data_IF_688708482994
#
_entry.id   IF_688708482994
#
_cell.length_a   1.000
_cell.length_b   1.000
_cell.length_c   1.000
_cell.angle_alpha   90.00
_cell.angle_beta   90.00
_cell.angle_gamma   90.00
#
_symmetry.space_group_name_H-M   'P 1'
#
loop_
_entity.id
_entity.type
_entity.pdbx_description
1 polymer ?
#
# COMPACT_ATOMS: atom_id res chain seq x y z
N UNK A 1 13.59 4.67 3.17
CA UNK A 1 12.11 4.25 4.25
C UNK A 1 11.36 5.67 3.95
N UNK A 2 11.82 6.54 4.48
CA UNK A 2 10.92 7.79 4.28
C UNK A 2 10.57 8.19 3.13
N UNK A 3 9.56 8.39 2.39
CA UNK A 3 9.33 9.62 1.41
C UNK A 3 9.29 11.09 1.47
N UNK A 4 10.22 11.82 0.75
CA UNK A 4 10.49 12.99 1.08
C UNK A 4 10.28 13.76 -0.52
N UNK A 5 8.43 14.25 0.21
CA UNK A 5 8.06 14.95 -1.14
C UNK A 5 7.09 15.69 -0.48
N UNK A 6 7.26 16.56 -0.72
CA UNK A 6 6.36 18.21 0.01
C UNK A 6 4.87 18.26 -0.21
N UNK A 7 4.57 17.84 -1.29
CA UNK A 7 3.02 17.82 -2.07
C UNK A 7 2.08 16.83 -1.55
N UNK A 8 3.04 15.35 -1.35
CA UNK A 8 2.79 14.57 -0.46
C UNK A 8 2.37 14.35 0.81
N UNK A 9 3.49 14.73 1.62
CA UNK A 9 3.35 15.48 2.67
C UNK A 9 2.54 16.35 3.55
N UNK A 10 2.24 17.78 2.44
CA UNK A 10 0.86 18.33 2.44
C UNK A 10 -0.39 18.03 2.57
N UNK A 11 -0.34 17.07 1.41
CA UNK A 11 -1.77 16.24 1.16
C UNK A 11 -1.85 15.14 2.21
N UNK A 12 -1.29 14.43 3.07
CA UNK A 12 -1.71 13.51 3.90
C UNK A 12 -1.96 14.22 5.16
N UNK A 13 -1.23 15.13 6.05
CA UNK A 13 -1.43 15.89 6.70
C UNK A 13 -2.77 17.08 6.47
N UNK A 14 -3.56 17.43 5.17
CA UNK A 14 -4.44 18.00 5.20
C UNK A 14 -5.38 17.00 5.16
N UNK A 15 -5.52 16.17 4.40
CA UNK A 15 -6.33 14.64 5.19
C UNK A 15 -6.88 14.53 6.47
N UNK A 16 -5.72 14.66 7.24
CA UNK A 16 -5.62 14.43 8.57
C UNK A 16 -6.59 15.62 9.18
N UNK A 17 -5.97 16.84 9.15
CA UNK A 17 -6.70 18.04 9.73
C UNK A 17 -7.89 18.10 8.74
N UNK A 18 -8.15 18.02 8.18
CA UNK A 18 -9.91 17.82 7.34
C UNK A 18 -11.10 16.77 7.95
N UNK A 19 -10.18 15.33 8.88
CA UNK A 19 -10.89 14.46 9.76
C UNK A 19 -11.02 15.38 11.11
N UNK A 20 -9.33 15.42 11.98
CA UNK A 20 -9.69 15.62 13.37
C UNK A 20 -9.47 17.41 13.74
N UNK A 21 -9.85 17.94 12.97
CA UNK A 21 -10.02 19.83 12.47
C UNK A 21 -8.69 20.29 13.14
N UNK A 22 -8.38 21.67 12.46
CA UNK A 22 -7.11 21.96 12.46
C UNK A 22 -6.48 22.17 13.82
N UNK A 23 -7.35 22.47 15.13
CA UNK A 23 -6.67 22.74 16.61
C UNK A 23 -5.82 21.20 16.43
N UNK A 24 -6.90 20.60 16.57
CA UNK A 24 -6.10 19.08 16.97
C UNK A 24 -4.64 18.35 16.55
N UNK A 25 -5.27 19.01 14.79
CA UNK A 25 -3.90 18.37 13.91
C UNK A 25 -2.47 19.24 14.39
N UNK A 26 -2.75 20.20 14.72
CA UNK A 26 -1.83 21.38 14.63
C UNK A 26 -0.72 20.39 15.17
N UNK A 27 -0.64 20.06 16.86
CA UNK A 27 0.49 19.40 17.22
C UNK A 27 0.71 17.80 16.35
N UNK A 28 0.42 17.65 15.61
CA UNK A 28 1.03 16.01 14.61
C UNK A 28 2.00 16.37 13.57
N UNK A 29 2.68 15.34 13.74
CA UNK A 29 4.04 15.61 13.12
C UNK A 29 3.76 13.90 11.84
N UNK A 30 3.58 14.55 10.45
CA UNK A 30 3.23 12.88 9.16
C UNK A 30 4.15 13.20 8.98
N UNK A 31 4.42 11.92 8.45
CA UNK A 31 5.76 10.88 8.32
C UNK A 31 5.22 9.80 6.69
N UNK A 32 5.36 10.48 5.90
CA UNK A 32 4.74 8.97 4.58
C UNK A 32 6.40 8.13 4.64
N UNK A 33 5.77 6.60 4.92
CA UNK A 33 6.80 5.83 4.74
C UNK A 33 6.48 4.89 3.75
N UNK A 34 7.57 4.74 2.82
CA UNK A 34 7.58 3.57 1.61
C UNK A 34 7.75 2.32 1.90
N UNK A 35 6.77 1.62 2.45
CA UNK A 35 6.57 0.37 2.78
C UNK A 35 5.04 0.13 2.61
N UNK A 36 5.11 -1.64 1.56
CA UNK A 36 3.67 -1.61 0.88
C UNK A 36 2.37 -2.24 1.63
N UNK A 37 2.62 -2.33 3.44
CA UNK A 37 2.12 -2.57 3.91
C UNK A 37 0.73 -1.64 4.08
N UNK A 38 -0.50 -2.56 4.56
CA UNK A 38 -1.97 -1.30 5.30
C UNK A 38 -1.54 -1.21 6.28
N UNK A 39 -0.73 -0.38 6.91
CA UNK A 39 -0.82 0.51 8.38
C UNK A 39 -0.83 2.19 8.61
N UNK A 40 -1.14 2.76 9.53
CA UNK A 40 -0.83 3.88 9.76
C UNK A 40 -0.17 3.56 11.16
N UNK A 41 0.49 4.75 12.10
CA UNK A 41 0.81 4.25 13.76
C UNK A 41 0.80 5.76 13.85
N UNK A 42 0.42 6.02 14.88
CA UNK A 42 0.44 7.06 16.52
C UNK A 42 1.35 7.74 17.37
N UNK A 43 2.84 7.81 17.48
CA UNK A 43 3.38 7.77 18.43
C UNK A 43 2.74 8.55 19.70
N UNK A 44 3.04 8.37 20.77
CA UNK A 44 2.96 9.73 22.07
C UNK A 44 3.38 11.00 22.15
N UNK A 45 4.65 11.32 21.15
CA UNK A 45 5.12 12.13 21.07
C UNK A 45 4.53 13.00 20.01
N UNK A 46 2.98 12.50 19.62
CA UNK A 46 2.46 13.58 18.31
C UNK A 46 3.51 13.06 16.71
N UNK A 47 3.72 11.58 16.47
CA UNK A 47 4.60 11.85 15.36
C UNK A 47 3.28 10.90 14.44
N UNK A 48 3.02 10.94 13.55
CA UNK A 48 2.05 9.98 12.99
C UNK A 48 3.23 9.27 11.48
N UNK A 49 3.17 8.31 11.45
CA UNK A 49 3.67 7.43 10.32
C UNK A 49 2.28 6.79 9.53
N UNK A 50 2.73 7.33 7.97
CA UNK A 50 1.28 6.40 6.95
C UNK A 50 2.13 5.86 6.42
N UNK A 51 1.96 4.58 6.15
CA UNK A 51 2.73 3.41 5.30
C UNK A 51 1.97 3.65 3.63
N UNK A 52 3.23 3.75 2.78
CA UNK A 52 2.71 4.09 1.15
C UNK A 52 1.52 2.64 0.97
N UNK A 53 1.48 2.04 1.43
CA UNK A 53 0.49 0.17 1.32
C UNK A 53 -0.77 0.97 1.59
N UNK A 54 -1.32 2.47 3.09
CA UNK A 54 -2.36 2.59 3.34
C UNK A 54 -2.96 3.85 2.11
N UNK A 55 -1.82 4.33 1.70
CA UNK A 55 -2.44 5.41 -0.22
C UNK A 55 -3.16 4.68 -0.66
N UNK A 56 -2.36 3.77 -1.18
CA UNK A 56 -2.53 2.31 -2.05
C UNK A 56 -4.05 1.97 -1.75
N UNK A 57 -4.53 1.72 -0.72
CA UNK A 57 -5.77 1.30 -0.84
C UNK A 57 -6.58 1.62 -0.06
N UNK A 58 -6.57 2.90 0.65
CA UNK A 58 -7.71 4.31 0.45
C UNK A 58 -7.78 4.51 -0.93
N UNK A 59 -9.53 4.46 -0.98
CA UNK A 59 -9.94 4.97 -2.52
C UNK A 59 -10.57 6.57 -2.31
N UNK A 60 -10.55 7.49 -1.10
CA UNK A 60 -11.02 8.44 -0.94
C UNK A 60 -10.38 9.02 0.13
N UNK A 61 -10.60 10.79 0.25
CA UNK A 61 -9.96 11.37 1.65
C UNK A 61 -10.91 11.09 2.48
N UNK A 62 -11.74 10.76 2.34
CA UNK A 62 -12.76 10.07 3.48
C UNK A 62 -12.01 8.59 3.96
N UNK A 63 -11.77 7.86 3.13
CA UNK A 63 -11.24 6.47 3.52
C UNK A 63 -10.00 6.49 4.55
N UNK A 64 -9.46 7.66 4.01
CA UNK A 64 -7.26 7.81 4.60
C UNK A 64 -7.86 8.39 5.95
N UNK A 65 -9.05 9.54 5.47
CA UNK A 65 -9.63 9.86 7.21
C UNK A 65 -9.34 9.12 8.30
N UNK A 66 -10.11 8.33 8.05
CA UNK A 66 -11.36 6.85 8.67
C UNK A 66 -9.64 6.70 9.62
N UNK A 67 -8.97 6.01 8.87
CA UNK A 67 -7.40 5.67 9.45
C UNK A 67 -7.09 6.20 10.09
N UNK A 68 -6.41 7.35 9.86
CA UNK A 68 -5.55 8.85 10.13
C UNK A 68 -6.20 9.31 11.54
N UNK A 69 -7.55 9.41 11.51
CA UNK A 69 -8.73 9.53 12.78
C UNK A 69 -8.86 8.26 13.86
N UNK A 70 -8.59 6.98 13.65
CA UNK A 70 -9.10 6.65 14.19
C UNK A 70 -7.42 6.16 15.12
N UNK A 71 -6.23 6.15 14.48
CA UNK A 71 -4.64 6.28 15.05
C UNK A 71 -4.93 7.85 16.15
N UNK A 72 -5.44 9.13 15.13
CA UNK A 72 -5.56 10.04 16.20
C UNK A 72 -6.14 9.93 17.57
N UNK A 73 -7.27 9.19 17.45
CA UNK A 73 -7.84 8.34 18.47
C UNK A 73 -7.10 7.96 19.36
N UNK A 74 -5.98 6.55 19.41
CA UNK A 74 -5.12 6.00 20.22
C UNK A 74 -4.17 7.26 21.21
N UNK A 75 -3.96 8.17 19.76
CA UNK A 75 -3.01 9.43 20.57
C UNK A 75 -3.69 10.40 21.46
N UNK A 76 -4.95 10.60 21.10
CA UNK A 76 -6.18 11.57 22.30
C UNK A 76 -5.58 10.54 23.03
N UNK A 77 -6.67 9.50 23.36
CA UNK A 77 -6.82 9.10 24.49
C UNK A 77 -5.30 8.52 25.21
N UNK A 78 -4.26 8.72 24.88
CA UNK A 78 -2.77 8.52 25.36
C UNK A 78 -3.02 6.61 25.51
N UNK A 79 -3.13 5.66 24.74
CA UNK A 79 -3.17 4.11 24.60
C UNK A 79 -1.80 4.11 23.99
N UNK A 80 -1.07 5.00 22.97
CA UNK A 80 0.21 4.45 22.72
C UNK A 80 1.28 4.36 23.86
N UNK A 81 0.80 5.64 24.98
CA UNK A 81 1.72 5.93 25.92
C UNK A 81 1.73 5.29 27.36
N UNK A 82 0.23 4.93 27.55
CA UNK A 82 -0.31 3.58 28.02
C UNK A 82 0.97 2.21 27.95
N UNK A 83 0.51 2.09 26.48
CA UNK A 83 1.29 0.69 26.13
C UNK A 83 2.61 0.99 26.17
N UNK A 84 3.34 1.49 25.85
CA UNK A 84 4.76 1.76 25.94
C UNK A 84 5.31 1.57 27.40
N UNK A 85 4.41 2.50 28.10
CA UNK A 85 4.77 2.27 30.12
C UNK A 85 4.56 1.01 30.28
N UNK A 86 3.31 -0.03 30.07
CA UNK A 86 3.47 -1.56 30.06
C UNK A 86 4.33 -2.51 29.57
N UNK A 87 5.23 -1.96 28.22
CA UNK A 87 6.44 -2.74 27.42
C UNK A 87 7.56 -2.19 28.57
N UNK A 88 7.78 -1.13 28.93
CA UNK A 88 8.76 -0.72 29.90
C UNK A 88 10.03 -1.45 30.64
N UNK A 89 8.55 -1.93 31.52
CA UNK A 89 9.02 -2.92 32.52
C UNK A 89 9.66 -4.63 31.93
N UNK A 90 9.50 -4.68 30.74
CA UNK A 90 9.86 -5.86 30.18
C UNK A 90 10.99 -5.94 28.80
N UNK A 91 10.82 -4.40 28.22
CA UNK A 91 11.38 -4.47 26.81
C UNK A 91 12.82 -4.08 26.60
N UNK A 92 13.60 -3.69 27.55
CA UNK A 92 15.05 -2.88 27.67
C UNK A 92 15.85 -4.19 27.09
N UNK A 93 16.25 -5.51 27.79
CA UNK A 93 17.06 -6.35 27.35
C UNK A 93 16.51 -6.98 25.65
N UNK A 94 15.35 -6.82 25.32
CA UNK A 94 14.76 -7.36 23.85
C UNK A 94 15.28 -6.46 22.96
N UNK A 95 14.87 -4.81 23.16
CA UNK A 95 15.64 -3.57 22.50
C UNK A 95 16.79 -3.62 22.19
N UNK A 96 18.08 -3.90 23.45
CA UNK A 96 19.64 -3.89 23.45
C UNK A 96 20.09 -5.36 22.31
N UNK A 97 19.12 -6.31 22.30
CA UNK A 97 19.50 -7.37 21.25
C UNK A 97 19.18 -7.33 20.09
N UNK A 98 18.38 -6.39 19.73
CA UNK A 98 17.82 -6.00 18.30
C UNK A 98 18.62 -5.25 17.51
N UNK A 99 19.41 -3.85 18.43
CA UNK A 99 20.58 -3.04 18.21
C UNK A 99 21.84 -3.89 17.57
N UNK A 100 22.09 -4.67 18.88
CA UNK A 100 23.60 -5.82 18.95
C UNK A 100 23.37 -6.63 17.69
N UNK A 101 22.42 -7.31 16.93
CA UNK A 101 22.05 -8.14 16.23
C UNK A 101 22.72 -7.51 14.53
N UNK A 102 21.62 -6.12 14.88
CA UNK A 102 21.37 -5.51 13.58
C UNK A 102 23.46 -5.24 12.96
N UNK A 103 23.96 -5.12 14.36
CA UNK A 103 25.50 -4.76 13.63
C UNK A 103 26.14 -6.25 13.23
N UNK A 104 25.82 -6.88 13.79
CA UNK A 104 26.18 -8.25 13.10
C UNK A 104 26.59 -8.37 12.00
N UNK A 105 27.73 -8.77 11.43
CA UNK A 105 28.38 -9.55 10.03
C UNK A 105 26.99 -10.61 9.48
N UNK A 106 26.52 -11.14 10.16
CA UNK A 106 25.61 -12.65 9.36
C UNK A 106 24.60 -12.12 9.06
N UNK A 107 24.29 -11.98 8.18
CA UNK A 107 22.98 -11.76 7.02
C UNK A 107 21.58 -12.55 7.47
N UNK A 108 21.76 -13.91 8.11
CA UNK A 108 20.39 -14.58 8.51
C UNK A 108 20.36 -13.89 9.91
N UNK A 109 21.42 -13.97 11.12
CA UNK A 109 20.76 -13.28 12.28
C UNK A 109 19.94 -11.76 12.10
N UNK A 110 21.20 -10.83 10.90
CA UNK A 110 20.57 -9.83 10.86
C UNK A 110 18.74 -9.32 10.33
N UNK A 111 18.46 -10.61 9.33
CA UNK A 111 17.20 -11.05 9.02
C UNK A 111 16.26 -11.29 9.83
N UNK A 112 16.27 -12.40 10.87
CA UNK A 112 15.98 -13.14 11.99
C UNK A 112 15.61 -11.81 12.92
N UNK A 113 16.55 -10.62 12.86
CA UNK A 113 16.33 -9.70 13.82
C UNK A 113 15.23 -7.88 13.34
N UNK A 114 15.48 -8.04 11.97
CA UNK A 114 14.74 -7.52 11.06
C UNK A 114 12.77 -7.66 11.43
N UNK A 115 12.97 -9.07 11.29
CA UNK A 115 11.47 -10.18 11.43
C UNK A 115 11.26 -9.41 13.27
N UNK A 116 12.33 -9.62 13.99
CA UNK A 116 11.72 -9.13 15.52
C UNK A 116 12.03 -7.94 15.57
N UNK A 117 12.44 -6.94 15.12
CA UNK A 117 12.18 -5.54 15.11
C UNK A 117 10.29 -5.01 14.39
N UNK A 118 10.06 -6.04 13.30
CA UNK A 118 8.75 -5.62 12.80
C UNK A 118 7.65 -6.82 14.12
N UNK A 119 7.87 -7.42 14.98
CA UNK A 119 7.57 -8.05 16.10
C UNK A 119 7.04 -7.12 17.16
N UNK A 120 8.36 -6.37 17.62
CA UNK A 120 8.51 -5.38 18.83
C UNK A 120 7.71 -4.41 18.12
N UNK A 121 7.31 -3.41 17.07
CA UNK A 121 6.17 -2.65 16.68
C UNK A 121 5.21 -3.27 16.34
N UNK A 122 4.77 -4.40 15.95
CA UNK A 122 3.67 -5.00 16.16
C UNK A 122 3.09 -5.06 17.60
N UNK A 123 4.37 -5.21 18.73
CA UNK A 123 3.63 -5.99 19.87
C UNK A 123 3.01 -4.27 20.47
N UNK A 124 4.07 -3.32 20.33
CA UNK A 124 4.05 -1.74 20.97
C UNK A 124 2.75 -0.85 20.23
N UNK A 125 2.23 -1.41 19.38
CA UNK A 125 0.94 -0.64 18.76
C UNK A 125 -0.24 -1.98 18.78
N UNK A 126 -0.07 -3.28 19.47
CA UNK A 126 -1.30 -3.94 19.71
C UNK A 126 -2.42 -3.19 21.40
N UNK A 127 -3.45 -3.05 20.84
CA UNK A 127 -4.02 -2.18 21.91
C UNK A 127 -5.26 -3.53 21.74
N UNK A 128 -5.98 -3.12 23.39
CA UNK A 128 -7.12 -4.06 23.81
C UNK A 128 -8.64 -3.78 22.94
N UNK A 129 -8.91 -4.70 23.24
CA UNK A 129 -10.85 -4.14 22.64
C UNK A 129 -11.26 -3.42 22.95
N UNK A 130 -11.09 -2.80 24.35
CA UNK A 130 -11.68 -1.60 24.82
C UNK A 130 -10.95 -0.43 24.11
N UNK A 131 -10.12 -0.09 23.89
CA UNK A 131 -8.97 0.62 23.44
C UNK A 131 -9.27 1.26 22.07
N UNK A 132 -9.25 -0.25 21.32
CA UNK A 132 -9.57 -0.06 19.63
C UNK A 132 -11.39 0.14 19.78
N UNK A 133 -12.42 -0.36 20.78
CA UNK A 133 -13.74 0.15 20.40
C UNK A 133 -13.47 1.85 20.98
N UNK A 134 -13.05 2.12 21.86
CA UNK A 134 -12.90 3.99 21.73
C UNK A 134 -12.74 4.21 20.66
N UNK A 135 -11.12 4.07 20.59
CA UNK A 135 -10.06 4.66 18.75
C UNK A 135 -11.60 4.40 17.57
N UNK A 136 -12.09 3.77 17.43
CA UNK A 136 -13.14 3.58 16.77
C UNK A 136 -14.24 4.48 16.76
N UNK A 137 -14.61 4.81 17.73
CA UNK A 137 -15.69 5.65 18.02
C UNK A 137 -15.59 7.11 18.02
N UNK A 138 -14.10 7.51 18.27
CA UNK A 138 -13.23 8.81 18.19
C UNK A 138 -13.28 9.12 16.56
N UNK A 139 -12.26 8.16 15.97
CA UNK A 139 -12.64 7.90 14.78
C UNK A 139 -13.52 8.35 14.09
N UNK A 140 -14.79 7.88 13.94
CA UNK A 140 -15.74 8.36 13.28
C UNK A 140 -16.42 9.30 13.55
N UNK A 141 -16.33 9.42 15.75
CA UNK A 141 -16.48 11.47 15.63
C UNK A 141 -16.24 12.15 14.97
N UNK A 142 -14.86 12.13 14.84
CA UNK A 142 -14.06 13.02 13.68
C UNK A 142 -14.56 13.23 12.37
N UNK A 143 -14.94 12.08 11.69
CA UNK A 143 -15.13 11.86 10.45
C UNK A 143 -17.42 13.07 10.45
N UNK A 144 -17.51 12.36 11.28
CA UNK A 144 -19.32 12.82 11.79
C UNK A 144 -19.15 14.20 11.80
N UNK A 145 -18.32 14.73 12.23
CA UNK A 145 -17.92 16.37 12.71
C UNK A 145 -17.23 17.23 11.23
N UNK A 146 -16.73 16.01 10.48
CA UNK A 146 -15.65 16.87 9.22
C UNK A 146 -17.05 16.82 8.27
N UNK A 147 -15.99 17.36 6.81
CA UNK A 147 -17.18 17.47 5.55
C UNK A 147 -16.73 16.45 5.31
N UNK A 148 -15.92 15.10 5.61
CA UNK A 148 -15.96 14.19 5.09
C UNK A 148 -17.38 12.97 5.09
N UNK A 149 -17.53 12.02 4.23
CA UNK A 149 -18.33 10.96 4.86
C UNK A 149 -18.00 10.23 5.52
N UNK A 150 -18.51 10.09 6.37
CA UNK A 150 -18.21 8.82 7.60
C UNK A 150 -18.11 7.34 7.31
N UNK A 151 -18.94 6.98 6.54
CA UNK A 151 -19.76 5.53 6.08
C UNK A 151 -18.15 4.85 5.33
N UNK A 152 -17.61 6.14 4.65
CA UNK A 152 -16.18 5.34 4.37
C UNK A 152 -15.23 4.88 4.84
N UNK A 153 -15.30 4.69 6.21
CA UNK A 153 -14.66 3.76 7.14
C UNK A 153 -15.06 2.03 7.15
N UNK A 154 -16.64 2.08 6.95
CA UNK A 154 -17.19 1.02 6.84
C UNK A 154 -16.77 0.13 5.17
N UNK A 155 -16.65 1.20 4.45
CA UNK A 155 -16.45 0.47 2.99
C UNK A 155 -14.83 0.47 2.66
N UNK A 156 -14.21 1.23 3.26
CA UNK A 156 -12.73 0.50 3.32
C UNK A 156 -12.64 -0.56 4.20
N UNK A 157 -13.22 -0.98 5.27
CA UNK A 157 -13.36 -2.22 6.01
C UNK A 157 -13.62 -3.20 4.64
N UNK A 158 -14.79 -3.23 4.21
CA UNK A 158 -14.93 -4.05 3.08
C UNK A 158 -14.44 -4.47 1.78
N UNK A 159 -13.90 -3.30 1.89
CA UNK A 159 -12.83 -3.01 0.05
C UNK A 159 -11.59 -4.07 0.90
N UNK A 160 -11.03 -3.99 2.09
CA UNK A 160 -9.76 -4.92 3.07
C UNK A 160 -10.14 -6.18 3.05
N UNK A 161 -11.52 -6.94 3.61
CA UNK A 161 -12.05 -8.18 3.50
C UNK A 161 -11.87 -8.67 2.19
N UNK A 162 -12.79 -8.06 1.05
CA UNK A 162 -12.80 -8.62 -0.29
C UNK A 162 -11.23 -8.44 -0.71
N UNK A 163 -10.06 -7.64 -0.61
CA UNK A 163 -8.71 -7.74 -1.07
C UNK A 163 -7.95 -8.81 -0.49
N UNK A 164 -8.85 -9.21 0.82
CA UNK A 164 -8.41 -10.48 1.30
C UNK A 164 -8.89 -11.73 0.89
N UNK A 165 -9.83 -11.85 0.60
CA UNK A 165 -10.54 -12.68 -0.25
C UNK A 165 -9.58 -13.00 -1.53
N UNK A 166 -9.67 -12.08 -2.31
CA UNK A 166 -8.99 -12.04 -3.37
C UNK A 166 -7.45 -13.09 -3.53
N UNK A 167 -6.90 -12.49 -2.69
CA UNK A 167 -5.31 -13.12 -2.00
C UNK A 167 -5.71 -14.46 -1.45
N UNK A 168 -6.63 -14.92 -0.92
CA UNK A 168 -6.91 -16.77 -0.55
C UNK A 168 -7.32 -17.44 -2.04
N UNK A 169 -8.30 -16.56 -2.62
CA UNK A 169 -8.46 -17.74 -3.98
C UNK A 169 -7.34 -17.43 -4.72
N UNK A 170 -6.89 -16.79 -5.00
CA UNK A 170 -5.12 -16.61 -5.77
C UNK A 170 -3.94 -17.98 -5.40
N UNK A 171 -4.30 -17.77 -3.95
CA UNK A 171 -3.54 -19.19 -3.31
C UNK A 171 -4.41 -20.50 -3.12
N UNK A 172 -5.41 -20.25 -3.41
CA UNK A 172 -6.12 -21.78 -3.84
C UNK A 172 -6.75 -22.31 -2.18
N UNK A 173 -6.65 -21.03 -1.21
CA UNK A 173 -7.11 -20.88 0.37
C UNK A 173 -8.83 -20.92 0.26
N UNK A 174 -9.37 -21.49 0.96
CA UNK A 174 -10.75 -21.38 0.98
C UNK A 174 -11.36 -20.43 2.16
N UNK A 175 -10.80 -19.64 2.76
CA UNK A 175 -10.55 -18.41 3.65
C UNK A 175 -9.91 -17.40 3.86
N UNK A 176 -9.84 -16.26 3.99
CA UNK A 176 -8.93 -14.74 4.40
C UNK A 176 -8.31 -14.93 5.29
N UNK A 177 -7.23 -15.08 5.22
CA UNK A 177 -6.32 -15.10 6.19
C UNK A 177 -6.05 -13.88 7.08
N UNK A 178 -7.19 -13.08 7.92
CA UNK A 178 -7.23 -11.33 7.99
C UNK A 178 -6.43 -11.11 8.99
N UNK A 179 -5.75 -12.03 9.99
CA UNK A 179 -4.89 -11.66 10.98
C UNK A 179 -3.71 -11.45 10.32
N UNK A 180 -3.10 -11.57 8.88
CA UNK A 180 -2.10 -11.54 8.53
C UNK A 180 -2.26 -10.08 7.84
N UNK A 181 -3.00 -8.90 7.73
CA UNK A 181 -3.26 -7.87 7.20
C UNK A 181 -2.37 -6.76 8.09
N UNK A 182 -1.72 -6.41 7.70
CA UNK A 182 -0.29 -5.53 8.61
C UNK A 182 -1.36 -4.67 9.68
N UNK A 183 -2.38 -4.06 9.24
CA UNK A 183 -3.23 -3.34 10.17
C UNK A 183 -4.01 -4.13 11.64
N UNK A 184 -4.08 -5.03 10.88
CA UNK A 184 -4.72 -6.17 11.94
C UNK A 184 -4.10 -7.27 12.91
N UNK A 185 -2.62 -6.73 12.69
CA UNK A 185 -1.31 -7.12 13.58
C UNK A 185 -1.40 -6.66 14.94
N UNK A 186 -1.87 -4.86 14.45
CA UNK A 186 -2.00 -3.95 15.79
C UNK A 186 -3.28 -4.09 16.00
N UNK A 187 -4.35 -4.29 14.82
CA UNK A 187 -5.90 -4.55 15.52
C UNK A 187 -6.55 -5.09 14.88
N UNK A 188 -7.03 -6.37 16.74
CA UNK A 188 -7.04 -7.46 15.82
C UNK A 188 -8.82 -7.09 14.76
N UNK A 189 -9.17 -8.24 13.86
CA UNK A 189 -10.56 -8.13 13.15
C UNK A 189 -11.76 -8.38 14.32
N UNK A 190 -12.76 -7.71 14.12
CA UNK A 190 -13.60 -8.22 14.80
C UNK A 190 -14.54 -8.24 13.62
N UNK A 191 -15.44 -9.38 13.71
CA UNK A 191 -15.98 -9.80 12.02
C UNK A 191 -17.56 -8.69 11.62
N UNK A 192 -17.93 -7.92 12.96
CA UNK A 192 -18.80 -7.26 12.86
C UNK A 192 -18.13 -4.97 12.54
N UNK A 193 -16.98 -5.20 12.80
CA UNK A 193 -16.35 -4.07 12.75
C UNK A 193 -16.79 -3.20 11.61
N UNK A 194 -17.25 -3.49 11.09
CA UNK A 194 -17.78 -2.86 9.45
C UNK A 194 -19.13 -2.23 9.69
N UNK A 195 -19.90 -3.08 10.35
CA UNK A 195 -21.32 -2.67 10.60
C UNK A 195 -21.00 -1.94 11.55
N UNK A 196 -20.30 -2.24 12.62
CA UNK A 196 -20.09 -1.26 14.01
C UNK A 196 -20.16 0.16 13.57
N UNK A 197 -18.48 0.47 12.63
CA UNK A 197 -18.53 1.46 12.02
C UNK A 197 -19.67 1.82 11.41
N UNK A 198 -20.68 1.60 10.53
CA UNK A 198 -21.32 2.10 9.86
C UNK A 198 -22.34 2.57 10.83
N UNK A 199 -22.88 2.01 11.57
CA UNK A 199 -23.96 2.33 12.85
C UNK A 199 -23.47 3.21 13.75
N UNK A 200 -22.25 3.52 13.69
CA UNK A 200 -21.76 4.81 14.32
C UNK A 200 -21.12 6.26 13.28
N UNK A 201 -21.68 5.86 11.65
CA UNK A 201 -21.35 7.07 10.76
C UNK A 201 -23.34 7.51 11.09
N UNK A 202 -22.84 9.20 10.91
CA UNK A 202 -24.17 9.88 10.86
C UNK A 202 -24.98 9.63 9.71
N UNK A 203 -26.35 9.10 9.97
CA UNK A 203 -26.91 8.67 8.46
C UNK A 203 -27.26 9.93 7.40
N UNK A 204 -27.53 11.00 8.39
CA UNK A 204 -27.42 12.84 7.21
C UNK A 204 -26.06 12.67 6.88
N UNK A 205 -25.02 12.25 7.05
CA UNK A 205 -24.08 12.62 5.91
C UNK A 205 -23.50 11.41 5.08
N UNK A 206 -24.65 10.69 4.88
CA UNK A 206 -24.31 9.43 3.96
C UNK A 206 -24.21 10.45 2.53
N UNK A 207 -24.60 11.75 1.74
CA UNK A 207 -24.32 12.31 0.56
C UNK A 207 -23.36 13.29 0.33
N UNK A 208 -22.38 13.45 1.92
CA UNK A 208 -21.48 14.11 1.48
C UNK A 208 -19.98 13.71 1.13
N UNK A 209 -19.43 14.78 0.78
CA UNK A 209 -18.55 14.18 -0.15
C UNK A 209 -17.31 13.50 0.11
N UNK A 210 -16.35 12.64 -0.11
CA UNK A 210 -15.43 11.24 0.32
C UNK A 210 -14.43 11.89 -0.30
N UNK A 211 -14.16 12.79 -1.24
CA UNK A 211 -12.88 13.28 -2.24
C UNK A 211 -12.13 12.39 -2.69
N UNK A 212 -12.69 11.25 -3.72
CA UNK A 212 -12.03 10.81 -4.19
C UNK A 212 -11.51 11.27 -5.22
N UNK A 213 -11.74 11.93 -6.03
CA UNK A 213 -11.02 12.53 -6.87
C UNK A 213 -9.86 13.36 -6.35
N UNK A 214 -9.70 14.02 -5.91
CA UNK A 214 -8.70 15.29 -4.70
C UNK A 214 -7.45 13.74 -4.57
N UNK A 215 -8.23 12.82 -3.69
CA UNK A 215 -7.19 11.54 -3.36
C UNK A 215 -6.23 10.76 -4.92
N UNK A 216 -7.12 10.76 -5.83
CA UNK A 216 -6.85 9.37 -7.12
C UNK A 216 -5.51 11.17 -7.87
N UNK A 217 -5.73 12.16 -7.39
CA UNK A 217 -5.07 13.45 -8.27
C UNK A 217 -3.72 13.01 -7.33
N UNK A 218 -3.76 13.35 -6.09
CA UNK A 218 -2.72 13.27 -5.16
C UNK A 218 -1.83 12.35 -5.46
N UNK A 219 -2.37 11.17 -5.72
CA UNK A 219 -1.65 9.96 -5.79
C UNK A 219 -1.35 9.07 -6.98
N UNK A 220 -1.77 10.07 -7.99
CA UNK A 220 -1.35 9.81 -9.45
C UNK A 220 0.39 9.49 -9.68
N UNK A 221 1.16 10.67 -9.36
CA UNK A 221 2.36 10.60 -9.27
C UNK A 221 2.76 9.44 -8.86
N UNK A 222 2.63 8.27 -7.62
CA UNK A 222 2.82 7.94 -6.62
C UNK A 222 2.75 6.29 -7.05
N UNK A 223 1.32 6.31 -7.48
CA UNK A 223 0.28 4.80 -8.05
C UNK A 223 1.50 4.11 -8.73
N UNK A 224 2.56 4.16 -9.75
CA UNK A 224 3.39 3.12 -10.09
C UNK A 224 4.30 2.58 -9.37
N UNK A 225 5.26 3.88 -8.64
CA UNK A 225 5.62 3.40 -7.43
C UNK A 225 4.95 2.43 -6.39
N UNK A 226 3.78 2.64 -5.97
CA UNK A 226 3.19 1.95 -4.85
C UNK A 226 2.61 0.36 -5.67
N UNK A 227 2.13 0.44 -6.72
CA UNK A 227 2.08 -0.53 -7.50
C UNK A 227 3.10 -1.51 -7.80
N UNK A 228 4.11 -1.42 -7.69
CA UNK A 228 5.30 -1.95 -8.34
C UNK A 228 6.03 -2.70 -6.96
N UNK A 229 5.79 -2.13 -5.78
CA UNK A 229 6.00 -2.47 -4.39
C UNK A 229 4.78 -3.60 -3.82
N UNK A 230 3.60 -3.24 -4.51
CA UNK A 230 2.60 -3.91 -3.75
C UNK A 230 2.86 -5.49 -4.50
N UNK A 231 3.06 -5.22 -6.01
CA UNK A 231 3.30 -6.87 -6.59
C UNK A 231 4.79 -7.32 -6.06
N UNK A 232 5.94 -6.88 -5.87
CA UNK A 232 7.39 -7.85 -5.33
C UNK A 232 6.46 -8.47 -3.98
N UNK A 233 5.59 -7.99 -3.19
CA UNK A 233 5.18 -8.93 -2.23
C UNK A 233 4.50 -10.05 -2.74
N UNK A 234 4.25 -10.53 -3.59
CA UNK A 234 4.12 -11.86 -4.32
C UNK A 234 3.02 -12.20 -3.64
N UNK A 235 1.96 -11.08 -3.35
CA UNK A 235 0.33 -11.66 -3.28
C UNK A 235 -0.29 -11.19 -4.56
N UNK A 236 -0.71 -12.06 -5.73
CA UNK A 236 -1.08 -11.85 -6.35
C UNK A 236 -2.29 -11.62 -6.63
N UNK A 237 -3.36 -12.13 -5.84
CA UNK A 237 -5.13 -11.88 -5.79
C UNK A 237 -4.87 -10.63 -4.92
N UNK A 238 -4.76 -9.94 -4.23
CA UNK A 238 -4.26 -8.83 -3.42
C UNK A 238 -3.94 -7.70 -4.59
N UNK A 239 -2.94 -8.10 -5.27
CA UNK A 239 -2.51 -7.02 -6.25
C UNK A 239 -3.33 -6.72 -7.92
N UNK A 240 -3.84 -8.08 -8.04
CA UNK A 240 -4.88 -7.65 -8.93
C UNK A 240 -6.30 -6.94 -8.62
N UNK A 241 -6.56 -7.45 -7.52
CA UNK A 241 -7.74 -6.29 -6.88
C UNK A 241 -7.36 -4.76 -6.54
N UNK A 242 -6.05 -4.78 -5.93
CA UNK A 242 -5.99 -3.21 -5.71
C UNK A 242 -5.47 -2.27 -7.08
N UNK A 243 -5.46 -3.30 -8.43
CA UNK A 243 -5.14 -2.92 -10.09
C UNK A 243 -6.45 -2.73 -10.41
N UNK A 244 -7.26 -3.60 -10.32
CA UNK A 244 -8.68 -3.64 -10.89
C UNK A 244 -9.31 -2.18 -9.86
N UNK A 245 -9.17 -2.32 -8.91
CA UNK A 245 -10.11 -0.97 -7.97
C UNK A 245 -9.42 0.39 -8.63
N UNK A 246 -7.84 0.26 -8.72
CA UNK A 246 -7.44 1.78 -9.39
C UNK A 246 -7.97 2.09 -10.88
N UNK A 247 -8.35 0.71 -11.65
CA UNK A 247 -8.76 1.14 -13.22
C UNK A 247 -10.35 1.49 -12.69
N UNK A 248 -11.02 1.29 -11.97
CA UNK A 248 -12.70 1.45 -11.55
C UNK A 248 -12.95 2.76 -12.54
N UNK A 249 -11.53 3.86 -12.54
CA UNK A 249 -12.34 5.11 -13.07
C UNK A 249 -11.78 5.38 -14.03
N UNK A 250 -11.09 4.35 -15.20
CA UNK A 250 -10.61 4.12 -16.36
C UNK A 250 -9.17 3.47 -16.14
N UNK A 251 -8.39 3.07 -17.19
CA UNK A 251 -7.24 1.99 -17.51
C UNK A 251 -6.37 3.19 -18.02
N UNK A 252 -5.36 3.67 -17.22
CA UNK A 252 -4.11 4.49 -17.35
C UNK A 252 -3.34 3.53 -18.22
N UNK A 253 -1.83 3.69 -18.92
CA UNK A 253 -0.82 3.25 -19.14
C UNK A 253 -0.10 2.85 -17.72
N UNK A 254 0.03 3.20 -17.00
CA UNK A 254 0.85 3.01 -15.74
C UNK A 254 0.16 1.59 -15.36
N UNK A 255 -1.71 1.69 -15.48
CA UNK A 255 -2.43 0.43 -14.60
C UNK A 255 -2.29 -1.25 -15.69
N UNK A 256 -2.10 -0.08 -16.58
CA UNK A 256 -2.06 -1.73 -17.71
C UNK A 256 -0.35 -2.52 -17.42
N UNK A 257 0.50 -1.28 -17.67
CA UNK A 257 1.91 -1.35 -17.07
C UNK A 257 2.06 -2.48 -15.61
N UNK A 258 1.55 -2.03 -14.95
CA UNK A 258 1.53 -2.39 -13.27
C UNK A 258 0.75 -4.09 -14.03
N UNK A 259 -0.16 -4.59 -14.54
CA UNK A 259 -1.48 -5.56 -14.60
C UNK A 259 -0.09 -6.50 -15.66
N UNK A 260 0.52 -6.05 -16.79
CA UNK A 260 1.60 -6.77 -17.48
C UNK A 260 2.69 -7.12 -16.44
N UNK A 261 3.09 -6.15 -15.19
CA UNK A 261 4.21 -7.43 -14.25
C UNK A 261 3.67 -7.86 -13.58
N UNK A 262 1.82 -7.75 -13.43
CA UNK A 262 1.91 -9.18 -12.05
C UNK A 262 1.64 -10.51 -12.79
N UNK A 263 0.93 -10.34 -14.00
CA UNK A 263 1.53 -11.49 -14.98
C UNK A 263 2.89 -11.96 -15.46
N UNK A 264 3.69 -11.17 -15.60
CA UNK A 264 5.06 -11.92 -15.57
C UNK A 264 5.54 -11.94 -14.41
N UNK A 265 5.41 -11.05 -13.68
CA UNK A 265 5.39 -11.55 -12.21
C UNK A 265 5.14 -13.64 -11.59
N UNK A 266 3.85 -13.62 -12.23
CA UNK A 266 3.33 -15.08 -11.72
C UNK A 266 4.43 -16.55 -12.56
N UNK A 267 5.04 -15.82 -13.71
CA UNK A 267 6.02 -16.95 -13.46
C UNK A 267 5.37 -17.77 -14.54
N UNK A 268 3.95 -18.50 -14.77
CA UNK A 268 3.83 -19.16 -16.05
C UNK A 268 3.51 -18.77 -17.27
N UNK A 269 3.95 -19.33 -18.36
CA UNK A 269 4.15 -19.50 -19.65
C UNK A 269 3.09 -19.07 -20.47
N UNK A 270 1.61 -19.46 -19.64
CA UNK A 270 0.23 -18.93 -20.32
C UNK A 270 0.60 -17.06 -19.93
N UNK A 271 0.95 -16.77 -19.28
CA UNK A 271 0.60 -15.21 -18.05
C UNK A 271 1.42 -14.27 -19.13
N UNK A 272 3.10 -15.02 -19.47
CA UNK A 272 3.31 -14.12 -20.14
C UNK A 272 3.28 -13.38 -21.98
N UNK A 273 2.13 -14.55 -22.48
CA UNK A 273 1.25 -13.69 -23.58
C UNK A 273 0.43 -12.89 -22.86
N UNK A 274 -0.28 -12.94 -21.93
CA UNK A 274 -0.95 -12.12 -21.24
C UNK A 274 -0.52 -11.16 -21.17
N UNK A 275 0.37 -10.96 -20.15
CA UNK A 275 1.25 -9.70 -20.33
C UNK A 275 2.03 -9.24 -21.31
N UNK A 276 2.44 -9.79 -22.34
CA UNK A 276 2.63 -8.58 -23.33
C UNK A 276 1.48 -8.32 -24.31
N UNK A 277 -0.04 -9.18 -24.09
CA UNK A 277 -0.92 -7.94 -24.39
C UNK A 277 -0.93 -6.52 -23.05
N UNK A 278 -1.16 -6.88 -22.00
CA UNK A 278 -1.73 -5.50 -21.21
C UNK A 278 -0.34 -4.51 -21.18
N UNK A 279 0.99 -4.83 -21.65
CA UNK A 279 1.91 -3.89 -22.22
C UNK A 279 1.86 -3.30 -23.16
N UNK A 280 1.54 -4.07 -24.36
CA UNK A 280 0.38 -3.56 -25.63
C UNK A 280 -0.01 -2.37 -25.39
N UNK A 281 -1.22 -2.78 -24.61
CA UNK A 281 -2.19 -1.83 -24.35
C UNK A 281 -1.55 -0.96 -23.20
N UNK A 282 -0.61 -1.11 -22.68
CA UNK A 282 -0.23 0.30 -22.11
C UNK A 282 0.81 1.42 -23.17
N UNK A 283 1.53 0.67 -23.87
CA UNK A 283 2.22 1.49 -25.01
C UNK A 283 1.36 2.13 -25.75
N UNK A 284 0.02 1.58 -26.35
CA UNK A 284 -0.82 2.37 -26.92
C UNK A 284 -1.32 3.44 -26.47
N UNK A 285 -1.34 3.55 -25.39
CA UNK A 285 -1.78 4.80 -24.48
C UNK A 285 -0.52 5.54 -24.11
N UNK A 286 0.09 5.36 -23.97
CA UNK A 286 1.72 6.33 -23.29
C UNK A 286 2.72 5.30 -24.02
N UNK A 287 2.99 5.57 -25.49
CA UNK A 287 4.43 4.96 -26.14
C UNK A 287 6.00 5.34 -25.95
N UNK A 288 5.46 6.35 -24.67
CA UNK A 288 6.86 7.06 -24.18
C UNK A 288 7.06 6.12 -22.76
N UNK A 289 6.38 5.22 -22.47
CA UNK A 289 6.47 4.62 -21.19
C UNK A 289 7.79 3.87 -21.26
N UNK A 290 8.89 3.61 -20.90
CA UNK A 290 10.14 3.32 -21.21
C UNK A 290 9.93 1.61 -20.07
N UNK A 291 9.46 1.87 -19.36
CA UNK A 291 8.95 0.46 -18.32
C UNK A 291 8.07 -0.42 -19.19
N UNK A 292 6.81 -0.25 -19.59
CA UNK A 292 6.09 -1.00 -20.62
C UNK A 292 6.42 -1.38 -22.24
N UNK A 293 7.35 -0.51 -22.80
CA UNK A 293 8.41 -0.99 -23.63
C UNK A 293 8.95 -2.25 -23.59
N UNK A 294 9.71 -1.79 -22.33
CA UNK A 294 10.75 -3.02 -21.75
C UNK A 294 9.77 -4.10 -21.91
N UNK A 295 8.70 -4.10 -20.60
CA UNK A 295 7.91 -5.37 -19.92
C UNK A 295 7.52 -6.23 -21.69
N UNK A 296 7.27 -5.48 -22.67
CA UNK A 296 6.68 -5.87 -23.79
C UNK A 296 7.59 -6.98 -24.54
N UNK A 297 8.86 -6.32 -24.83
CA UNK A 297 10.02 -6.88 -25.38
C UNK A 297 10.50 -8.02 -24.26
N UNK A 298 10.73 -8.29 -23.57
CA UNK A 298 10.96 -9.19 -22.97
C UNK A 298 9.34 -10.17 -23.03
N UNK A 299 8.63 -10.06 -22.75
CA UNK A 299 7.39 -10.91 -22.56
C UNK A 299 7.16 -11.52 -24.14
N UNK A 300 7.10 -10.66 -25.26
CA UNK A 300 7.56 -11.12 -26.56
C UNK A 300 7.98 -12.29 -27.28
N UNK A 301 9.81 -12.16 -26.25
CA UNK A 301 10.83 -12.75 -26.58
C UNK A 301 10.48 -13.84 -26.17
N UNK A 302 10.43 -14.33 -24.43
CA UNK A 302 9.92 -15.55 -24.04
C UNK A 302 9.01 -15.85 -24.79
N UNK A 303 7.99 -15.66 -25.34
CA UNK A 303 6.75 -16.11 -26.01
C UNK A 303 6.77 -16.71 -27.26
N UNK A 304 8.13 -16.43 -28.02
CA UNK A 304 8.32 -16.89 -29.48
C UNK A 304 8.51 -15.66 -30.29
N UNK A 305 8.18 -14.37 -30.02
CA UNK A 305 7.49 -13.27 -31.46
C UNK A 305 8.72 -12.58 -31.35
N UNK A 306 10.04 -13.00 -31.30
CA UNK A 306 11.72 -12.44 -31.55
C UNK A 306 11.25 -11.12 -32.30
N UNK A 307 10.87 -10.95 -33.26
CA UNK A 307 11.27 -9.50 -34.22
C UNK A 307 10.63 -8.46 -33.46
N UNK A 308 9.24 -8.39 -32.79
CA UNK A 308 8.37 -7.72 -32.44
C UNK A 308 9.03 -7.01 -31.01
N UNK A 309 9.47 -8.00 -30.54
CA UNK A 309 9.91 -8.25 -28.86
C UNK A 309 11.52 -7.34 -28.87
N UNK A 310 12.28 -7.44 -29.93
CA UNK A 310 13.62 -7.15 -30.13
C UNK A 310 13.26 -5.36 -30.46
N UNK A 311 12.47 -4.64 -31.56
CA UNK A 311 11.54 -3.85 -31.70
C UNK A 311 11.03 -3.00 -30.78
N UNK A 312 10.17 -3.51 -29.54
CA UNK A 312 9.74 -2.95 -28.30
C UNK A 312 11.11 -2.56 -27.52
N UNK A 313 11.95 -3.52 -27.53
CA UNK A 313 13.53 -3.32 -26.49
C UNK A 313 14.32 -2.18 -27.32
N UNK A 314 14.27 -2.02 -28.31
CA UNK A 314 15.08 -0.84 -29.29
C UNK A 314 14.22 0.12 -28.76
N UNK A 315 13.20 0.39 -28.88
CA UNK A 315 12.23 1.78 -28.73
C UNK A 315 12.69 2.01 -27.17
N UNK A 316 12.40 0.82 -25.74
CA UNK A 316 12.70 1.27 -24.29
C UNK A 316 14.27 1.60 -24.81
N UNK A 317 15.52 1.24 -24.86
CA UNK A 317 16.82 1.48 -25.14
C UNK A 317 16.54 3.32 -25.45
N UNK A 318 15.90 3.49 -26.57
CA UNK A 318 15.87 4.78 -27.51
C UNK A 318 14.98 6.07 -26.62
N UNK A 319 14.04 5.59 -25.69
CA UNK A 319 13.37 6.37 -24.06
C UNK A 319 14.37 6.56 -23.06
N UNK A 320 15.37 5.64 -22.81
CA UNK A 320 16.29 5.30 -21.22
C UNK A 320 17.59 4.93 -21.89
N UNK A 321 18.40 5.42 -22.57
CA UNK A 321 19.84 4.83 -23.51
C UNK A 321 20.32 4.68 -21.50
N UNK A 322 20.53 5.38 -20.53
CA UNK A 322 20.72 5.24 -19.40
C UNK A 322 20.95 4.51 -18.62
N UNK A 323 19.22 3.77 -18.83
CA UNK A 323 18.90 2.14 -17.81
C UNK A 323 20.17 1.42 -17.34
N UNK A 324 20.14 0.92 -16.24
CA UNK A 324 21.65 0.25 -15.61
C UNK A 324 21.60 -1.29 -16.24
N UNK A 325 20.40 -2.09 -17.26
CA UNK A 325 20.34 -2.81 -17.62
C UNK A 325 20.64 -2.89 -19.13
N UNK A 326 20.72 -1.74 -19.50
CA UNK A 326 20.57 -1.42 -21.26
C UNK A 326 21.73 -2.34 -21.67
N UNK A 327 22.97 -2.47 -21.59
CA UNK A 327 24.07 -3.62 -22.11
C UNK A 327 23.47 -4.88 -21.82
N UNK A 328 22.51 -5.62 -20.62
CA UNK A 328 21.86 -6.87 -21.29
C UNK A 328 20.83 -6.47 -22.07
N UNK A 329 20.45 -5.64 -22.28
CA UNK A 329 19.07 -5.29 -23.52
C UNK A 329 19.34 -5.16 -24.91
N UNK A 330 20.27 -4.73 -24.97
CA UNK A 330 21.18 -4.79 -25.78
C UNK A 330 21.88 -5.59 -26.69
N UNK A 331 22.54 -7.02 -25.86
CA UNK A 331 22.70 -8.57 -26.21
C UNK A 331 21.46 -9.06 -26.81
N UNK A 332 20.07 -8.65 -25.92
CA UNK A 332 19.09 -9.64 -26.33
C UNK A 332 18.38 -8.98 -27.37
N UNK A 333 18.90 -8.01 -28.62
CA UNK A 333 18.27 -6.94 -29.57
C UNK A 333 19.04 -7.83 -30.28
N UNK A 334 20.43 -8.69 -30.29
CA UNK A 334 21.62 -8.34 -31.06
C UNK A 334 21.53 -10.36 -31.23
N UNK A 335 20.40 -11.06 -30.45
CA UNK A 335 20.51 -12.22 -30.82
C UNK A 335 19.99 -12.84 -32.25
N UNK A 336 20.08 -13.55 -32.97
CA UNK A 336 19.97 -13.88 -34.21
C UNK A 336 18.14 -14.62 -33.94
N UNK A 337 17.68 -14.96 -34.91
CA UNK A 337 16.35 -15.70 -34.52
C UNK A 337 16.14 -17.00 -34.63
N UNK A 338 17.53 -18.00 -35.08
CA UNK A 338 17.10 -19.57 -35.36
C UNK A 338 18.04 -19.61 -33.84
N UNK A 339 17.44 -20.37 -32.49
CA UNK A 339 17.59 -21.61 -32.05
C UNK A 339 16.26 -22.46 -31.30
#
# INVERSE_FOLDING_TARGET
>A
MLIRDAALDAYVRRALCDTVGAARCAGVRVYVLRVPLFNASMAANGTMRVFSGLLLRARSEAELGAVLGHEFGHFERRHTLAQFRAQRTGSDLLCWGAVLAAMAPDADLRRRFATLGRSVYGALYRFSRDQEREADRLGIGYLNASRLRPQAAAQLWQNAIAEAGASAVARGAHRPRLDRIGFYASHPPEAERAATLDALALPEAADRDDGADRHADALAPWLPLFLDDQIKLNDFGASAYLIAACAARGWTAALWRARGDLYRARGNPRDLVNAAHFYAQATALDPSLAAAQRGLGLALIRTGRLAEGQAALRRYLALDPAAGDAGMIAALIAAPEDR
#
